data_IF_941025650479
#
_entry.id   IF_941025650479
#
_cell.length_a   1.000
_cell.length_b   1.000
_cell.length_c   1.000
_cell.angle_alpha   90.00
_cell.angle_beta   90.00
_cell.angle_gamma   90.00
#
_symmetry.space_group_name_H-M   'P 1'
#
loop_
_entity.id
_entity.type
_entity.pdbx_description
1 polymer ?
#
# COMPACT_ATOMS: atom_id res chain seq x y z
N UNK A 1 24.30 -11.27 -4.84
CA UNK A 1 23.46 -12.77 -5.43
C UNK A 1 24.31 -12.77 -6.76
N UNK A 2 23.99 -11.52 -7.93
CA UNK A 2 24.65 -12.02 -9.59
C UNK A 2 25.81 -12.33 -9.25
N UNK A 3 26.97 -12.23 -8.32
CA UNK A 3 28.27 -11.95 -8.03
C UNK A 3 28.50 -13.17 -7.00
N UNK A 4 28.01 -14.17 -6.87
CA UNK A 4 28.11 -15.09 -5.45
C UNK A 4 28.38 -14.33 -4.11
N UNK A 5 28.31 -13.36 -3.91
CA UNK A 5 28.82 -12.64 -2.95
C UNK A 5 27.45 -12.89 -1.57
N UNK A 6 27.88 -13.71 -0.96
CA UNK A 6 26.82 -13.78 0.40
C UNK A 6 27.25 -12.15 1.33
N UNK A 7 26.06 -11.66 1.42
CA UNK A 7 25.77 -10.52 1.94
C UNK A 7 24.95 -10.83 3.23
N UNK A 8 25.54 -10.52 4.52
CA UNK A 8 25.08 -10.79 5.31
C UNK A 8 23.79 -10.17 5.85
N UNK A 9 22.47 -10.08 6.18
CA UNK A 9 20.92 -9.63 6.00
C UNK A 9 20.84 -9.49 7.62
N UNK A 10 20.71 -8.41 7.97
CA UNK A 10 19.62 -7.99 9.54
C UNK A 10 18.49 -8.55 9.25
N UNK A 11 17.73 -9.39 9.57
CA UNK A 11 16.57 -9.88 10.25
C UNK A 11 15.70 -8.47 10.21
N UNK A 12 14.68 -9.43 9.66
CA UNK A 12 13.97 -7.62 9.63
C UNK A 12 12.28 -8.19 10.04
N UNK A 13 11.71 -7.72 11.01
CA UNK A 13 10.53 -8.17 11.70
C UNK A 13 9.40 -7.90 10.47
N UNK A 14 8.55 -8.82 10.15
CA UNK A 14 7.04 -8.95 9.57
C UNK A 14 6.29 -9.14 10.02
N UNK A 15 5.13 -8.84 9.77
CA UNK A 15 3.17 -9.34 10.01
C UNK A 15 3.06 -9.82 9.07
N UNK A 16 2.77 -11.39 9.49
CA UNK A 16 1.88 -12.38 8.31
C UNK A 16 0.28 -12.70 9.56
N UNK A 17 -0.37 -11.81 8.30
CA UNK A 17 -2.09 -11.57 9.17
C UNK A 17 -2.82 -13.07 9.37
N UNK A 18 -2.63 -13.88 7.51
CA UNK A 18 -2.56 -14.96 7.33
C UNK A 18 -2.46 -15.59 6.68
N UNK A 19 -2.36 -17.05 7.10
CA UNK A 19 -1.78 -18.09 5.84
C UNK A 19 -2.96 -19.21 5.76
N UNK A 20 -3.02 -19.47 4.60
CA UNK A 20 -4.36 -20.62 4.12
C UNK A 20 -3.83 -21.13 3.01
N UNK A 21 -4.02 -22.58 3.38
CA UNK A 21 -3.90 -23.84 2.64
C UNK A 21 -4.75 -23.54 1.84
N UNK A 22 -4.83 -23.66 0.36
CA UNK A 22 -5.51 -23.51 -0.77
C UNK A 22 -5.52 -24.66 -1.34
N UNK A 23 -4.53 -25.46 -1.79
CA UNK A 23 -4.44 -26.62 -2.58
C UNK A 23 -2.94 -27.88 -2.16
N UNK A 24 -3.14 -28.92 -2.42
CA UNK A 24 -1.99 -29.82 -1.96
C UNK A 24 -1.97 -30.57 -3.00
N UNK A 25 -0.47 -31.30 -3.42
CA UNK A 25 0.03 -32.22 -4.42
C UNK A 25 1.42 -32.63 -3.93
N UNK A 26 0.30 -33.69 -3.01
CA UNK A 26 1.47 -34.46 -2.46
C UNK A 26 2.56 -35.32 -3.40
N UNK A 27 1.67 -35.72 -4.65
CA UNK A 27 2.55 -35.80 -5.77
C UNK A 27 3.42 -35.34 -6.18
N UNK A 28 3.77 -34.36 -6.50
CA UNK A 28 4.39 -33.15 -6.82
C UNK A 28 5.17 -32.47 -5.72
N UNK A 29 4.68 -32.59 -4.72
CA UNK A 29 4.95 -31.47 -3.49
C UNK A 29 4.89 -30.62 -3.25
N UNK A 30 3.94 -30.09 -4.04
CA UNK A 30 3.64 -28.51 -4.63
C UNK A 30 2.25 -28.27 -3.59
N UNK A 31 2.42 -27.02 -2.63
CA UNK A 31 1.22 -26.21 -1.70
C UNK A 31 0.85 -24.99 -2.40
N UNK A 32 -0.32 -24.84 -2.75
CA UNK A 32 -0.23 -23.44 -2.93
C UNK A 32 -1.33 -22.79 -1.59
N UNK A 33 -0.33 -21.54 -1.40
CA UNK A 33 -1.29 -20.64 -0.15
C UNK A 33 -1.53 -19.57 -0.43
N UNK A 34 -2.61 -19.33 0.02
CA UNK A 34 -3.31 -17.23 0.44
C UNK A 34 -2.24 -17.06 1.72
N UNK A 35 -1.53 -15.64 1.59
CA UNK A 35 -1.12 -14.93 2.29
C UNK A 35 -1.22 -13.52 2.11
N UNK A 36 -1.77 -12.95 3.52
CA UNK A 36 -2.15 -12.22 3.70
C UNK A 36 -1.13 -11.24 4.68
N UNK A 37 -0.17 -10.49 4.35
CA UNK A 37 1.08 -10.00 4.94
C UNK A 37 1.03 -8.33 4.59
N UNK A 38 2.32 -7.72 5.48
CA UNK A 38 2.08 -6.57 5.73
C UNK A 38 3.07 -5.93 4.51
N UNK A 39 3.20 -4.85 3.87
CA UNK A 39 4.41 -3.98 3.33
C UNK A 39 5.37 -4.81 3.74
N UNK A 40 6.34 -5.00 2.78
CA UNK A 40 7.94 -5.58 2.87
C UNK A 40 8.36 -7.37 3.05
N UNK A 41 7.21 -7.86 3.32
CA UNK A 41 7.27 -9.37 3.29
C UNK A 41 7.86 -9.77 1.46
N UNK A 42 8.87 -10.21 1.67
CA UNK A 42 9.46 -11.56 1.07
C UNK A 42 9.11 -12.78 0.69
N UNK A 43 7.76 -12.80 0.45
CA UNK A 43 7.62 -14.73 -0.06
C UNK A 43 7.99 -15.22 0.09
N UNK A 44 9.39 -15.44 -0.96
CA UNK A 44 10.35 -16.17 -1.05
C UNK A 44 11.24 -16.24 0.13
N UNK A 45 11.57 -15.33 0.88
CA UNK A 45 11.80 -15.77 2.24
C UNK A 45 10.79 -16.74 3.30
N UNK A 46 9.60 -16.31 3.49
CA UNK A 46 8.24 -16.77 3.81
C UNK A 46 8.71 -18.33 3.45
N UNK A 47 8.69 -18.82 1.98
CA UNK A 47 8.81 -19.98 1.97
C UNK A 47 9.61 -20.66 1.80
N UNK A 48 11.43 -19.95 2.18
CA UNK A 48 12.49 -20.86 3.05
C UNK A 48 11.91 -21.10 4.61
N UNK A 49 11.67 -20.41 4.94
CA UNK A 49 10.97 -20.13 6.73
C UNK A 49 10.62 -21.42 7.09
N UNK A 50 9.13 -21.45 6.29
CA UNK A 50 8.40 -22.51 6.10
C UNK A 50 9.29 -24.07 6.13
N UNK A 51 10.21 -23.92 5.10
CA UNK A 51 10.71 -25.22 4.49
C UNK A 51 12.06 -25.39 5.93
N UNK A 52 12.39 -24.67 6.35
CA UNK A 52 13.38 -24.49 7.69
C UNK A 52 12.76 -25.27 8.61
N UNK A 53 11.53 -24.52 9.30
CA UNK A 53 10.69 -25.32 9.82
C UNK A 53 9.65 -26.63 9.66
N UNK A 54 9.43 -27.00 8.53
CA UNK A 54 8.83 -28.33 8.43
C UNK A 54 10.44 -29.50 8.30
N UNK A 55 11.56 -28.83 7.97
CA UNK A 55 12.72 -29.60 8.16
C UNK A 55 12.47 -30.54 6.46
N UNK A 56 11.86 -29.94 5.81
CA UNK A 56 12.28 -30.37 4.17
C UNK A 56 12.76 -29.33 3.38
N UNK A 57 13.03 -28.57 3.92
CA UNK A 57 13.19 -27.28 2.38
C UNK A 57 12.23 -26.51 1.71
N UNK A 58 11.79 -25.31 1.03
CA UNK A 58 11.00 -24.90 0.27
C UNK A 58 11.70 -23.92 -0.88
N UNK A 59 11.07 -23.91 -1.82
CA UNK A 59 11.33 -22.72 -2.77
C UNK A 59 9.93 -22.67 -3.22
N UNK A 60 9.76 -21.22 -3.68
CA UNK A 60 8.59 -20.34 -3.98
C UNK A 60 8.83 -21.10 -5.81
N UNK A 61 7.87 -21.67 -6.80
CA UNK A 61 7.28 -22.28 -8.10
C UNK A 61 6.72 -21.40 -8.36
N UNK A 62 5.71 -20.61 -8.25
CA UNK A 62 4.86 -19.76 -8.75
C UNK A 62 4.73 -18.57 -7.48
N UNK A 63 4.21 -17.18 -7.80
CA UNK A 63 3.74 -15.87 -7.10
C UNK A 63 3.06 -15.42 -8.32
N UNK A 64 1.69 -15.31 -7.01
CA UNK A 64 0.33 -14.55 -7.64
C UNK A 64 0.39 -13.45 -6.78
N UNK A 65 0.30 -11.74 -7.53
CA UNK A 65 -0.20 -11.16 -5.98
C UNK A 65 -1.94 -10.58 -6.49
N UNK A 66 -3.22 -10.79 -5.53
CA UNK A 66 -4.29 -10.65 -5.36
C UNK A 66 -4.85 -9.60 -5.19
N UNK A 67 -4.17 -9.03 -4.25
CA UNK A 67 -4.34 -7.97 -3.60
C UNK A 67 -3.00 -6.98 -3.13
N UNK A 68 -3.26 -5.78 -3.66
CA UNK A 68 -2.42 -4.70 -2.87
C UNK A 68 -3.07 -3.23 -2.91
N UNK A 69 -2.73 -2.42 -1.69
CA UNK A 69 -3.35 -1.28 -0.91
C UNK A 69 -4.47 -0.93 -1.26
N UNK A 70 -5.30 -2.11 -0.77
CA UNK A 70 -6.90 -2.08 -1.36
C UNK A 70 -7.34 -2.54 -3.04
N UNK A 71 -6.71 -2.39 -4.08
CA UNK A 71 -6.61 -2.64 -4.71
C UNK A 71 -7.12 -4.32 -5.20
N UNK A 72 -7.75 -4.89 -5.84
CA UNK A 72 -8.17 -6.66 -5.94
C UNK A 72 -7.71 -6.82 -7.69
N UNK A 73 -7.47 -7.98 -8.08
CA UNK A 73 -7.87 -8.12 -9.72
C UNK A 73 -8.37 -7.51 -10.63
N UNK A 74 -9.99 -7.14 -9.77
CA UNK A 74 -11.30 -7.05 -10.28
C UNK A 74 -10.69 -5.03 -11.17
N UNK A 75 -9.73 -4.51 -10.00
CA UNK A 75 -9.27 -3.12 -10.48
C UNK A 75 -8.62 -3.30 -11.82
N UNK A 76 -8.03 -4.48 -12.09
CA UNK A 76 -6.78 -4.66 -13.05
C UNK A 76 -7.07 -4.50 -14.69
N UNK A 77 -6.32 -4.29 -15.59
CA UNK A 77 -6.25 -4.50 -16.58
C UNK A 77 -5.73 -5.07 -17.19
N UNK A 78 -5.19 -5.83 -18.06
CA UNK A 78 -3.76 -6.37 -18.54
C UNK A 78 -3.42 -5.09 -19.85
N UNK A 79 -2.13 -5.57 -20.01
CA UNK A 79 -1.37 -4.97 -21.08
C UNK A 79 -2.15 -4.68 -22.15
N UNK A 80 -2.03 -6.15 -22.74
CA UNK A 80 -3.37 -6.06 -23.85
C UNK A 80 -4.47 -5.17 -23.84
N UNK A 81 -5.18 -5.09 -22.61
CA UNK A 81 -6.48 -4.78 -22.47
C UNK A 81 -5.75 -2.95 -22.74
N UNK A 82 -4.99 -2.74 -21.96
CA UNK A 82 -4.65 -1.07 -22.14
C UNK A 82 -4.53 -0.72 -23.42
N UNK A 83 -3.68 -1.25 -24.40
CA UNK A 83 -2.99 -0.84 -25.69
C UNK A 83 -4.62 -0.73 -26.29
N UNK A 84 -5.40 -1.71 -25.77
CA UNK A 84 -6.77 -1.81 -27.09
C UNK A 84 -7.76 -0.19 -26.39
N UNK A 85 -7.27 -0.05 -25.08
CA UNK A 85 -8.53 0.92 -24.96
C UNK A 85 -7.67 2.31 -25.39
N UNK A 86 -5.95 2.37 -24.98
CA UNK A 86 -5.48 3.30 -25.79
C UNK A 86 -5.62 3.93 -27.20
N UNK A 87 -5.71 2.46 -27.87
CA UNK A 87 -6.15 2.91 -29.41
C UNK A 87 -7.74 3.50 -29.70
N UNK A 88 -8.66 3.61 -28.54
CA UNK A 88 -10.05 3.60 -28.72
C UNK A 88 -10.04 5.05 -28.10
N UNK A 89 -8.97 5.47 -27.40
CA UNK A 89 -9.07 6.84 -26.92
C UNK A 89 -9.93 6.41 -25.51
N UNK A 90 -10.09 5.38 -24.64
CA UNK A 90 -10.85 5.23 -23.68
C UNK A 90 -9.96 4.90 -22.37
N UNK A 91 -8.34 5.28 -22.73
CA UNK A 91 -7.33 4.76 -21.55
C UNK A 91 -8.04 4.98 -20.07
N UNK A 92 -8.13 6.65 -20.41
CA UNK A 92 -8.46 7.96 -19.45
C UNK A 92 -9.61 7.41 -18.40
N UNK A 93 -10.73 6.86 -19.10
CA UNK A 93 -11.50 6.37 -17.60
C UNK A 93 -11.14 5.00 -17.41
N UNK A 94 -10.54 4.91 -17.48
CA UNK A 94 -9.78 3.49 -16.20
C UNK A 94 -8.87 4.09 -15.60
N UNK A 95 -8.56 5.17 -15.62
CA UNK A 95 -7.25 5.89 -14.79
C UNK A 95 -8.28 5.91 -13.39
N UNK A 96 -8.20 5.31 -12.10
CA UNK A 96 -8.60 5.58 -10.65
C UNK A 96 -7.68 6.99 -10.40
N UNK A 97 -8.25 8.04 -9.99
CA UNK A 97 -8.35 9.24 -8.73
C UNK A 97 -7.04 8.63 -7.89
N UNK A 98 -6.16 9.50 -7.85
CA UNK A 98 -5.13 9.31 -6.58
C UNK A 98 -5.50 9.01 -5.14
N UNK A 99 -6.96 9.79 -4.79
CA UNK A 99 -7.29 9.70 -3.93
C UNK A 99 -8.27 8.13 -3.47
N UNK A 100 -8.09 7.78 -4.69
CA UNK A 100 -8.69 5.61 -4.04
C UNK A 100 -7.61 5.18 -3.47
N UNK A 101 -6.73 5.30 -3.94
CA UNK A 101 -5.66 4.65 -3.12
C UNK A 101 -5.19 5.20 -1.50
N UNK A 102 -5.38 6.01 -0.84
CA UNK A 102 -5.91 6.76 0.43
C UNK A 102 -7.80 6.75 1.35
N UNK A 103 -8.47 5.71 0.32
CA UNK A 103 -9.71 5.91 0.92
C UNK A 103 -9.86 5.15 2.13
N UNK A 104 -9.26 4.57 2.54
CA UNK A 104 -8.89 3.57 3.80
C UNK A 104 -8.43 4.62 4.99
N UNK A 105 -7.69 5.37 4.80
CA UNK A 105 -7.25 6.61 5.90
C UNK A 105 -8.37 7.80 6.32
N UNK A 106 -7.95 8.31 7.58
CA UNK A 106 -9.13 8.89 8.51
C UNK A 106 -9.30 10.41 7.47
N UNK A 107 -10.56 10.64 6.89
CA UNK A 107 -10.59 11.63 5.95
C UNK A 107 -10.88 13.03 7.12
N UNK A 108 -10.06 14.26 6.64
CA UNK A 108 -10.28 15.89 7.24
C UNK A 108 -10.53 16.39 6.07
N UNK A 109 -11.24 17.27 6.36
CA UNK A 109 -11.85 18.47 5.41
C UNK A 109 -11.56 19.91 5.66
N UNK A 110 -10.59 20.58 4.70
CA UNK A 110 -10.05 21.55 5.53
C UNK A 110 -10.94 22.55 5.16
N UNK A 111 -10.79 23.80 6.08
CA UNK A 111 -11.31 25.53 5.36
C UNK A 111 -10.59 25.81 3.72
N UNK A 112 -11.08 26.87 2.96
CA UNK A 112 -10.31 27.35 2.34
C UNK A 112 -8.79 27.83 2.97
N UNK A 113 -9.20 29.06 4.03
CA UNK A 113 -7.81 29.33 4.86
C UNK A 113 -7.48 28.06 5.01
N UNK A 114 -7.78 26.90 5.41
CA UNK A 114 -6.44 25.86 6.02
C UNK A 114 -6.22 24.83 5.13
N UNK A 115 -6.93 25.09 3.83
CA UNK A 115 -6.06 24.39 2.42
C UNK A 115 -5.04 25.05 1.88
N UNK A 116 -5.18 26.29 1.53
CA UNK A 116 -3.91 27.65 1.25
C UNK A 116 -2.81 27.40 2.61
N UNK A 117 -3.09 26.89 3.66
CA UNK A 117 -1.66 27.41 4.44
C UNK A 117 -1.06 25.73 4.39
N UNK A 118 -2.03 24.63 4.04
CA UNK A 118 -1.71 23.40 4.15
C UNK A 118 -0.87 23.56 2.54
N UNK A 119 -1.22 23.65 1.54
CA UNK A 119 -0.75 23.88 0.58
C UNK A 119 0.63 24.58 -0.03
N UNK A 120 0.59 25.63 1.45
CA UNK A 120 2.26 26.22 1.58
C UNK A 120 3.55 25.79 2.07
N UNK A 121 2.77 24.37 3.28
CA UNK A 121 3.65 23.39 3.98
C UNK A 121 3.19 23.93 5.14
N UNK A 122 2.24 24.51 6.01
CA UNK A 122 2.03 25.30 6.83
C UNK A 122 1.73 24.19 7.91
N UNK A 123 2.17 23.74 9.19
CA UNK A 123 1.33 22.61 10.01
C UNK A 123 0.13 23.06 10.40
N UNK A 124 -0.39 22.34 10.65
CA UNK A 124 -1.95 22.53 11.24
C UNK A 124 -1.84 22.12 12.27
N UNK A 125 -3.06 23.07 13.50
CA UNK A 125 -3.16 22.85 15.04
C UNK A 125 -4.50 21.27 14.76
N UNK A 126 -4.38 19.81 14.67
CA UNK A 126 -4.94 19.14 14.69
C UNK A 126 -6.39 19.45 15.66
N UNK A 127 -6.90 19.53 16.51
CA UNK A 127 -7.62 20.36 17.10
C UNK A 127 -8.46 21.18 16.30
N UNK A 128 -8.09 21.92 15.80
CA UNK A 128 -8.83 22.95 14.32
C UNK A 128 -9.33 22.31 13.73
N UNK A 129 -8.36 21.09 12.89
CA UNK A 129 -8.46 20.28 12.03
C UNK A 129 -9.43 18.55 12.69
N UNK A 130 -9.79 18.68 13.43
CA UNK A 130 -10.65 17.68 14.58
C UNK A 130 -10.11 16.37 14.10
N UNK A 131 -8.70 16.45 13.98
CA UNK A 131 -7.93 14.72 13.80
C UNK A 131 -7.24 15.01 14.85
N UNK A 132 -7.30 15.19 16.16
CA UNK A 132 -6.22 15.14 17.24
C UNK A 132 -6.21 13.54 18.06
N UNK A 133 -7.46 13.25 17.77
CA UNK A 133 -7.14 11.57 18.02
C UNK A 133 -6.75 10.70 16.95
N UNK A 134 -6.47 10.74 16.57
CA UNK A 134 -6.09 9.91 14.56
C UNK A 134 -4.76 9.67 15.36
N UNK A 135 -4.40 8.33 15.55
CA UNK A 135 -3.30 7.97 14.97
C UNK A 135 -2.82 7.44 13.64
N UNK A 136 -1.85 7.50 12.76
CA UNK A 136 -1.19 7.10 11.25
C UNK A 136 -1.43 7.89 10.51
N UNK A 137 -1.62 7.27 9.17
CA UNK A 137 -2.17 8.40 8.02
C UNK A 137 -3.24 9.26 8.39
N UNK A 138 -3.43 9.98 7.31
CA UNK A 138 -4.59 10.89 7.56
C UNK A 138 -4.61 11.81 6.14
N UNK A 139 -5.94 11.37 5.19
CA UNK A 139 -6.11 11.89 4.05
C UNK A 139 -6.51 13.24 4.28
N UNK A 140 -5.93 14.07 3.94
CA UNK A 140 -6.25 15.64 3.81
C UNK A 140 -7.18 16.17 2.47
N UNK A 141 -8.27 16.67 2.33
CA UNK A 141 -9.15 17.12 1.71
C UNK A 141 -9.39 18.95 1.88
N UNK A 142 -9.39 19.26 0.97
CA UNK A 142 -9.68 20.94 0.46
C UNK A 142 -11.74 20.65 0.39
N UNK A 143 -11.55 22.26 -0.19
CA UNK A 143 -12.98 22.17 -0.48
C UNK A 143 -13.64 22.16 -1.46
N UNK A 144 -14.50 21.69 -1.87
CA UNK A 144 -15.13 20.55 -2.46
C UNK A 144 -14.61 19.42 -2.66
N UNK A 145 -14.19 19.05 -1.72
CA UNK A 145 -13.61 17.63 -1.88
C UNK A 145 -12.33 17.29 -2.55
N UNK A 146 -11.59 18.64 -3.34
CA UNK A 146 -10.51 18.15 -3.51
C UNK A 146 -9.33 17.70 -2.78
N UNK A 147 -8.87 16.35 -3.06
CA UNK A 147 -7.44 15.81 -2.31
C UNK A 147 -6.47 16.00 -2.45
N UNK A 148 -6.08 16.89 -1.43
CA UNK A 148 -4.26 17.86 -1.38
C UNK A 148 -3.23 16.72 -1.14
N UNK A 149 -3.72 15.56 -0.56
CA UNK A 149 -2.36 14.94 0.39
C UNK A 149 -2.80 14.33 1.40
N UNK A 150 -1.68 13.61 1.92
CA UNK A 150 -1.43 12.70 3.28
C UNK A 150 -0.96 13.41 4.39
N UNK A 151 -0.80 13.30 5.42
CA UNK A 151 -0.58 14.18 7.11
C UNK A 151 -0.45 12.98 7.99
N UNK A 152 -0.27 13.16 8.92
CA UNK A 152 0.14 12.83 10.27
C UNK A 152 0.33 14.10 11.15
N UNK A 153 -0.15 12.95 12.37
CA UNK A 153 -0.20 14.28 13.47
C UNK A 153 0.91 13.50 14.47
N UNK A 154 2.48 14.83 14.02
CA UNK A 154 3.66 14.44 14.96
C UNK A 154 3.66 14.38 16.42
N UNK A 155 4.06 13.12 17.15
CA UNK A 155 3.95 13.57 18.47
C UNK A 155 4.27 14.11 19.23
N UNK A 156 5.76 14.92 18.83
CA UNK A 156 6.51 15.74 19.21
C UNK A 156 6.25 17.42 18.99
N UNK A 157 5.78 17.71 17.84
CA UNK A 157 5.25 18.64 17.55
C UNK A 157 4.16 19.01 18.12
N UNK A 158 3.16 17.94 18.44
CA UNK A 158 1.88 17.83 18.66
C UNK A 158 0.70 18.34 16.84
N UNK A 159 1.42 18.48 15.94
CA UNK A 159 0.88 19.62 14.88
C UNK A 159 0.67 18.70 14.19
N UNK A 160 -0.19 18.74 12.89
CA UNK A 160 -0.57 18.18 11.47
C UNK A 160 0.31 18.42 10.53
N UNK A 161 1.58 17.72 10.07
CA UNK A 161 2.30 17.36 9.50
C UNK A 161 2.03 17.55 8.37
N UNK A 162 2.59 17.47 6.84
CA UNK A 162 2.18 16.88 5.16
C UNK A 162 3.46 16.07 5.17
N UNK A 163 2.84 14.70 4.96
CA UNK A 163 3.71 13.79 4.49
C UNK A 163 3.79 13.35 2.86
N UNK A 164 2.97 13.91 2.36
CA UNK A 164 3.12 13.57 0.83
C UNK A 164 1.55 14.75 0.11
N UNK A 165 2.18 15.90 -0.20
CA UNK A 165 1.34 17.31 -0.99
C UNK A 165 1.13 16.34 -2.18
N UNK A 166 -0.19 16.78 -3.00
CA UNK A 166 -0.21 16.03 -4.40
C UNK A 166 -0.83 17.58 -4.90
N UNK A 167 0.13 17.96 -5.84
CA UNK A 167 0.33 19.03 -6.36
C UNK A 167 -1.44 19.52 -7.21
N UNK A 168 -2.31 20.48 -7.04
CA UNK A 168 -3.69 20.55 -8.19
C UNK A 168 -3.07 21.35 -8.98
N UNK A 169 -3.14 20.56 -10.15
CA UNK A 169 -2.95 21.05 -11.58
C UNK A 169 -3.79 22.15 -11.94
#
# INVERSE_FOLDING_TARGET
ARQGIEVEREPREVSILSIDLLEESPETGEYAIDVLCAKGTYIRTLCHDLGEKLGCGAALTKLRRTMAAGFTEADCITLEQAEELLADRELASRVLPVEKAFASLYRVDLSEKQAKMYQNGVKLDPKKTRCSHVEGDIAVYGPGGIFLGVSAVNRETGLLETKSLFALA
#
